data_IF_313219088456
#
_entry.id   IF_313219088456
#
_cell.length_a   1.000
_cell.length_b   1.000
_cell.length_c   1.000
_cell.angle_alpha   90.00
_cell.angle_beta   90.00
_cell.angle_gamma   90.00
#
_symmetry.space_group_name_H-M   'P 1'
#
loop_
_entity.id
_entity.type
_entity.pdbx_description
1 polymer ?
#
# COMPACT_ATOMS: atom_id res chain seq x y z
N UNK A 1 -9.11 13.97 -2.03
CA UNK A 1 -9.57 14.36 -2.64
C UNK A 1 -10.97 14.83 -3.18
N UNK A 2 -12.17 14.84 -2.08
CA UNK A 2 -13.03 15.37 -2.28
C UNK A 2 -14.16 16.97 -2.52
N UNK A 3 -12.96 17.75 -2.32
CA UNK A 3 -13.25 19.24 -2.98
C UNK A 3 -12.74 18.80 -4.39
N UNK A 4 -12.47 18.21 -4.87
CA UNK A 4 -12.12 18.38 -6.52
C UNK A 4 -13.36 17.47 -7.11
N UNK A 5 -13.31 15.82 -6.79
CA UNK A 5 -13.99 15.11 -6.70
C UNK A 5 -15.36 14.02 -5.38
N UNK A 6 -16.50 15.54 -5.29
CA UNK A 6 -17.70 15.15 -4.48
C UNK A 6 -18.36 13.89 -4.51
N UNK A 7 -18.31 13.45 -3.70
CA UNK A 7 -18.62 12.06 -3.13
C UNK A 7 -19.82 11.38 -3.81
N UNK A 8 -20.77 12.42 -4.03
CA UNK A 8 -21.96 11.98 -4.35
C UNK A 8 -21.79 11.93 -6.46
N UNK A 9 -21.05 12.26 -6.56
CA UNK A 9 -20.47 12.27 -8.22
C UNK A 9 -20.07 11.31 -8.21
N UNK A 10 -19.09 10.85 -7.42
CA UNK A 10 -18.47 9.73 -7.91
C UNK A 10 -19.52 8.84 -7.87
N UNK A 11 -20.19 8.46 -6.77
CA UNK A 11 -21.27 7.37 -6.30
C UNK A 11 -22.75 7.21 -7.35
N UNK A 12 -22.19 8.19 -8.48
CA UNK A 12 -23.17 7.89 -9.85
C UNK A 12 -22.34 7.06 -10.77
N UNK A 13 -21.21 6.62 -10.45
CA UNK A 13 -20.68 6.22 -11.72
C UNK A 13 -20.01 4.67 -10.78
N UNK A 14 -20.76 4.45 -10.06
CA UNK A 14 -20.25 3.57 -8.81
C UNK A 14 -18.61 3.42 -8.19
N UNK A 15 -18.22 5.09 -7.98
CA UNK A 15 -16.58 4.65 -7.59
C UNK A 15 -16.95 5.88 -6.35
N UNK A 16 -16.14 4.98 -5.39
CA UNK A 16 -15.81 5.25 -4.16
C UNK A 16 -14.64 6.11 -3.89
N UNK A 17 -14.55 7.31 -3.05
CA UNK A 17 -12.83 7.72 -2.53
C UNK A 17 -12.49 6.42 -1.97
N UNK A 18 -10.83 5.84 -2.02
CA UNK A 18 -10.03 4.77 -1.29
C UNK A 18 -8.60 5.88 -0.88
N UNK A 19 -8.26 5.45 0.25
CA UNK A 19 -7.06 6.22 0.56
C UNK A 19 -6.05 4.97 0.46
N UNK A 20 -4.94 5.03 -0.20
CA UNK A 20 -3.91 4.58 -0.73
C UNK A 20 -3.50 3.06 0.29
N UNK A 21 -3.54 3.55 1.49
CA UNK A 21 -3.56 2.76 2.81
C UNK A 21 -4.56 1.82 2.46
N UNK A 22 -6.11 1.91 2.23
CA UNK A 22 -7.28 1.03 2.51
C UNK A 22 -7.08 0.10 1.33
N UNK A 23 -6.89 0.57 -0.20
CA UNK A 23 -6.36 0.11 -1.24
C UNK A 23 -5.62 -1.12 -1.26
N UNK A 24 -4.20 -1.28 -0.91
CA UNK A 24 -3.56 -1.99 -0.61
C UNK A 24 -3.32 -2.64 0.19
N UNK A 25 -3.83 -2.43 1.34
CA UNK A 25 -4.61 -3.43 2.30
C UNK A 25 -5.32 -4.46 2.02
N UNK A 26 -6.25 -3.57 1.35
CA UNK A 26 -7.58 -4.38 0.71
C UNK A 26 -7.07 -5.57 -0.41
N UNK A 27 -6.02 -5.12 -1.65
CA UNK A 27 -5.35 -5.96 -2.26
C UNK A 27 -4.78 -7.02 -1.57
N UNK A 28 -3.73 -6.64 -0.73
CA UNK A 28 -2.98 -7.68 0.22
C UNK A 28 -4.13 -9.20 0.54
N UNK A 29 -5.28 -8.25 1.10
CA UNK A 29 -5.94 -9.33 1.95
C UNK A 29 -6.87 -9.94 0.87
N UNK A 30 -7.00 -9.81 -0.28
CA UNK A 30 -7.58 -10.66 -1.42
C UNK A 30 -6.76 -11.53 -1.71
N UNK A 31 -5.43 -10.93 -2.21
CA UNK A 31 -4.13 -11.62 -3.13
C UNK A 31 -3.06 -11.27 -2.64
N UNK A 32 -2.78 -11.90 -1.05
CA UNK A 32 -1.37 -11.52 -0.83
C UNK A 32 -0.13 -12.16 -0.98
N UNK A 33 0.03 -13.01 -1.54
CA UNK A 33 1.41 -13.64 -2.49
C UNK A 33 1.53 -12.43 -3.37
N UNK A 34 1.14 -12.21 -4.46
CA UNK A 34 1.08 -11.17 -5.42
C UNK A 34 1.36 -10.05 -5.00
N UNK A 35 0.79 -9.42 -3.77
CA UNK A 35 1.09 -8.05 -3.29
C UNK A 35 2.35 -7.92 -2.97
N UNK A 36 2.49 -8.88 -1.74
CA UNK A 36 3.71 -8.98 -1.26
C UNK A 36 4.82 -9.36 -2.55
N UNK A 37 4.81 -9.93 -3.72
CA UNK A 37 5.79 -10.43 -4.60
C UNK A 37 5.67 -8.73 -5.18
N UNK A 38 5.35 -7.92 -5.56
CA UNK A 38 5.33 -6.40 -6.26
C UNK A 38 6.08 -5.67 -5.27
N UNK A 39 5.16 -5.18 -3.81
CA UNK A 39 5.82 -5.13 -3.15
C UNK A 39 7.63 -5.74 -3.09
N UNK A 40 7.86 -6.84 -2.81
CA UNK A 40 8.99 -6.70 -2.95
C UNK A 40 10.24 -6.22 -3.90
N UNK A 41 9.58 -6.67 -5.15
CA UNK A 41 10.02 -5.85 -6.14
C UNK A 41 10.00 -4.05 -6.34
N UNK A 42 9.20 -3.45 -5.36
CA UNK A 42 9.33 -2.23 -5.17
C UNK A 42 10.15 -1.93 -4.66
N UNK A 43 10.42 -2.66 -2.91
CA UNK A 43 11.29 -1.89 -2.58
C UNK A 43 13.09 -2.34 -3.52
N UNK A 44 13.11 -3.29 -4.06
CA UNK A 44 14.31 -3.81 -4.73
C UNK A 44 14.71 -2.49 -5.87
N UNK A 45 13.62 -2.25 -6.75
CA UNK A 45 13.91 -0.71 -7.61
C UNK A 45 13.84 0.49 -6.43
N UNK A 46 13.94 0.41 -5.21
CA UNK A 46 14.55 2.32 -4.85
C UNK A 46 15.85 2.21 -4.67
N UNK A 47 16.39 2.38 -6.09
CA UNK A 47 17.64 2.95 -6.79
C UNK A 47 18.39 3.59 -5.87
N UNK A 48 18.10 4.97 -4.77
CA UNK A 48 19.21 5.11 -3.85
C UNK A 48 19.38 4.94 -2.81
N UNK A 49 18.85 3.75 -2.21
CA UNK A 49 19.16 3.08 -0.89
C UNK A 49 18.43 1.62 -1.11
N UNK A 50 19.73 1.13 -0.90
CA UNK A 50 19.84 -0.57 -0.48
C UNK A 50 18.96 -0.64 0.70
N UNK A 51 17.27 -0.45 0.12
CA UNK A 51 16.32 -0.51 1.65
C UNK A 51 16.25 -1.96 2.08
N UNK A 52 16.72 -2.06 3.40
CA UNK A 52 16.11 -3.35 4.45
C UNK A 52 14.94 -3.81 4.40
N UNK A 53 14.40 -5.23 4.31
CA UNK A 53 12.80 -5.02 4.13
C UNK A 53 11.91 -4.14 5.90
N UNK A 54 12.72 -4.37 6.72
CA UNK A 54 12.53 -3.34 7.88
C UNK A 54 12.10 -1.75 7.65
N UNK A 55 13.47 -0.78 7.51
CA UNK A 55 13.35 0.16 6.85
C UNK A 55 12.32 0.74 5.69
N UNK A 56 11.98 -0.52 4.53
CA UNK A 56 11.01 -0.24 3.63
C UNK A 56 9.80 -0.13 4.49
N UNK A 57 9.24 -1.02 5.68
CA UNK A 57 7.77 -1.12 6.50
C UNK A 57 8.18 0.24 7.05
N UNK A 58 9.27 1.33 7.60
CA UNK A 58 9.19 2.30 8.34
C UNK A 58 9.09 3.19 6.84
N UNK A 59 9.55 3.51 5.73
CA UNK A 59 9.13 4.29 4.31
C UNK A 59 7.45 4.36 4.69
N UNK A 60 6.83 2.69 4.77
CA UNK A 60 5.43 2.75 4.29
C UNK A 60 4.46 3.35 5.41
N UNK A 61 4.75 3.31 7.01
CA UNK A 61 4.92 3.65 7.78
C UNK A 61 4.69 5.39 7.81
N UNK A 62 5.99 6.07 6.94
CA UNK A 62 5.99 7.62 7.12
C UNK A 62 5.24 8.09 6.17
N UNK A 63 4.83 7.47 4.80
CA UNK A 63 4.02 7.74 3.72
C UNK A 63 2.44 7.08 4.50
N UNK A 64 2.04 6.94 5.25
CA UNK A 64 0.62 7.04 6.37
C UNK A 64 0.25 5.90 5.74
N UNK A 65 0.28 4.71 5.07
CA UNK A 65 0.25 3.32 4.69
C UNK A 65 0.66 2.35 6.10
N UNK A 66 0.07 2.67 7.18
CA UNK A 66 0.16 2.17 8.03
C UNK A 66 -0.69 0.59 8.10
N UNK A 67 -1.89 0.49 7.64
CA UNK A 67 -2.31 -0.91 7.87
C UNK A 67 -2.05 -1.73 6.80
N UNK A 68 -1.29 -1.26 6.01
CA UNK A 68 -0.66 -2.22 4.89
C UNK A 68 0.97 -2.62 5.31
N UNK A 69 1.73 -1.93 6.38
CA UNK A 69 2.76 -1.73 6.70
C UNK A 69 2.67 -3.24 7.74
N UNK A 70 1.55 -2.93 8.80
CA UNK A 70 1.49 -3.82 9.57
C UNK A 70 1.06 -5.17 9.25
N UNK A 71 0.29 -5.15 8.01
CA UNK A 71 0.11 -6.89 7.49
C UNK A 71 1.84 -7.64 6.83
N UNK A 72 2.19 -6.29 6.05
CA UNK A 72 3.76 -6.66 5.86
C UNK A 72 4.70 -7.10 6.66
N UNK A 73 4.77 -6.76 7.87
CA UNK A 73 5.38 -6.54 9.10
C UNK A 73 5.44 -8.54 9.37
N UNK A 74 4.60 -8.88 9.65
CA UNK A 74 4.12 -10.18 9.26
C UNK A 74 4.72 -11.51 8.23
N UNK A 75 5.53 -10.65 7.06
CA UNK A 75 5.52 -11.50 5.50
C UNK A 75 7.57 -10.73 5.62
N UNK A 76 7.96 -10.58 6.93
CA UNK A 76 9.30 -9.27 6.49
C UNK A 76 10.22 -10.53 6.00
N UNK A 77 10.10 -11.87 6.02
CA UNK A 77 11.09 -12.47 5.31
C UNK A 77 10.94 -12.61 3.70
N UNK A 78 9.51 -12.16 3.39
CA UNK A 78 9.13 -12.20 1.59
C UNK A 78 9.65 -11.19 1.10
N UNK A 79 9.54 -9.93 1.93
CA UNK A 79 10.28 -8.57 1.23
C UNK A 79 11.61 -8.39 0.64
#
# INVERSE_FOLDING_TARGET
NLRHFPANELNKFGLRRETPDVFLSDLYDRVPDLTIGSLANARRNLTRTRVTALGFIDILNNQKLIRLAKRLQRHIADL
#
